data_IF_990158408316
#
_entry.id   IF_990158408316
#
_cell.length_a   1.000
_cell.length_b   1.000
_cell.length_c   1.000
_cell.angle_alpha   90.00
_cell.angle_beta   90.00
_cell.angle_gamma   90.00
#
_symmetry.space_group_name_H-M   'P 1'
#
loop_
_entity.id
_entity.type
_entity.pdbx_description
1 polymer ?
#
# COMPACT_ATOMS: atom_id res chain seq x y z
N UNK A 1 -0.02 -34.70 24.24
CA UNK A 1 -0.51 -33.98 22.85
C UNK A 1 -0.91 -32.67 23.15
N UNK A 2 0.15 -31.79 23.48
CA UNK A 2 0.72 -29.94 23.70
C UNK A 2 -0.59 -29.56 22.37
N UNK A 3 -1.74 -28.86 22.53
CA UNK A 3 -2.23 -28.19 21.24
C UNK A 3 -0.93 -26.30 21.47
N UNK A 4 -0.27 -26.51 20.10
CA UNK A 4 -0.27 -25.20 19.75
C UNK A 4 -0.34 -24.13 18.96
N UNK A 5 -1.46 -23.69 19.61
CA UNK A 5 -1.95 -22.30 19.25
C UNK A 5 -3.18 -21.42 19.98
N UNK A 6 -2.60 -20.86 21.43
CA UNK A 6 -2.66 -19.85 22.07
C UNK A 6 -3.50 -18.91 21.43
N UNK A 7 -3.80 -19.15 19.85
CA UNK A 7 -4.79 -17.94 19.06
C UNK A 7 -5.92 -18.44 19.52
N UNK A 8 -6.40 -16.80 19.62
CA UNK A 8 -8.10 -16.51 19.90
C UNK A 8 -8.73 -17.20 18.65
N UNK A 9 -9.83 -18.18 18.95
CA UNK A 9 -10.29 -18.70 17.47
C UNK A 9 -11.18 -17.20 16.83
N UNK A 10 -10.86 -17.50 16.00
CA UNK A 10 -11.96 -17.04 14.37
C UNK A 10 -11.54 -15.98 13.69
N UNK A 11 -10.50 -15.46 13.64
CA UNK A 11 -10.14 -14.48 12.77
C UNK A 11 -9.24 -14.64 11.44
N UNK A 12 -9.76 -15.17 10.59
CA UNK A 12 -9.36 -15.62 9.18
C UNK A 12 -8.76 -14.55 8.05
N UNK A 13 -7.98 -14.28 7.34
CA UNK A 13 -7.78 -13.37 6.29
C UNK A 13 -7.03 -14.30 4.88
N UNK A 14 -7.58 -13.43 4.16
CA UNK A 14 -6.90 -13.81 2.50
C UNK A 14 -6.07 -12.67 2.04
N UNK A 15 -5.39 -13.44 1.36
CA UNK A 15 -4.07 -12.47 0.36
C UNK A 15 -3.92 -12.58 -1.35
N UNK A 16 -3.34 -11.11 -1.31
CA UNK A 16 -3.81 -10.94 -2.56
C UNK A 16 -2.32 -10.14 -3.20
N UNK A 17 -1.60 -11.06 -3.99
CA UNK A 17 -0.21 -10.53 -4.65
C UNK A 17 -0.20 -10.47 -5.82
N UNK A 18 -0.44 -9.41 -6.62
CA UNK A 18 -0.07 -8.73 -7.96
C UNK A 18 1.43 -8.94 -8.52
N UNK A 19 1.85 -9.98 -9.47
CA UNK A 19 3.59 -9.60 -9.90
C UNK A 19 3.58 -9.89 -11.28
N UNK A 20 4.73 -8.97 -11.79
CA UNK A 20 4.62 -8.92 -12.95
C UNK A 20 6.35 -8.48 -13.28
N UNK A 21 6.95 -9.69 -13.29
CA UNK A 21 8.63 -9.88 -13.85
C UNK A 21 9.45 -9.73 -12.46
N UNK A 22 8.97 -10.27 -11.43
CA UNK A 22 9.12 -10.59 -10.31
C UNK A 22 10.19 -12.20 -10.01
N UNK A 23 10.63 -12.54 -10.84
CA UNK A 23 10.88 -14.21 -10.70
C UNK A 23 12.64 -14.00 -9.68
N UNK A 24 13.05 -12.97 -9.99
CA UNK A 24 13.70 -12.76 -8.95
C UNK A 24 13.56 -12.72 -6.99
N UNK A 25 12.72 -12.23 -7.02
CA UNK A 25 12.05 -11.55 -5.95
C UNK A 25 11.04 -12.80 -5.24
N UNK A 26 9.83 -13.32 -5.66
CA UNK A 26 9.25 -13.58 -5.41
C UNK A 26 8.82 -14.89 -4.78
N UNK A 27 10.10 -15.74 -4.83
CA UNK A 27 10.39 -17.06 -3.99
C UNK A 27 10.85 -16.57 -2.57
N UNK A 28 11.19 -15.77 -2.22
CA UNK A 28 11.48 -14.96 -0.90
C UNK A 28 10.11 -14.30 -0.15
N UNK A 29 9.38 -13.24 -0.78
CA UNK A 29 7.79 -13.15 -0.38
C UNK A 29 7.42 -14.40 -0.21
N UNK A 30 7.22 -15.68 -0.72
CA UNK A 30 6.41 -16.86 -0.64
C UNK A 30 7.23 -17.38 0.60
N UNK A 31 7.92 -17.26 1.05
CA UNK A 31 9.11 -18.39 1.74
C UNK A 31 8.48 -17.28 3.03
N UNK A 32 8.51 -15.78 3.47
CA UNK A 32 8.09 -15.44 4.17
C UNK A 32 6.79 -15.25 4.93
N UNK A 33 5.79 -15.41 4.04
CA UNK A 33 4.59 -15.89 4.09
C UNK A 33 4.00 -17.23 4.93
N UNK A 34 4.91 -18.32 4.28
CA UNK A 34 5.44 -19.25 4.46
C UNK A 34 5.55 -19.43 6.11
N UNK A 35 6.38 -18.35 6.41
CA UNK A 35 6.45 -19.04 7.84
C UNK A 35 6.24 -17.99 8.75
N UNK A 36 4.92 -17.24 8.72
CA UNK A 36 4.09 -16.63 9.36
C UNK A 36 3.42 -17.48 10.37
N UNK A 37 3.50 -17.07 11.50
CA UNK A 37 2.76 -17.29 12.73
C UNK A 37 1.59 -17.83 12.60
N UNK A 38 0.92 -16.89 11.56
CA UNK A 38 -0.90 -16.88 11.27
C UNK A 38 -0.59 -16.74 9.71
N UNK A 39 -1.00 -18.02 8.89
CA UNK A 39 -1.14 -18.09 7.53
C UNK A 39 -2.52 -17.83 7.48
N UNK A 40 -2.56 -17.07 5.52
CA UNK A 40 -3.80 -16.82 4.95
C UNK A 40 -4.48 -18.25 4.85
N UNK A 41 -5.78 -17.85 4.88
CA UNK A 41 -6.90 -19.03 4.91
C UNK A 41 -7.04 -19.07 2.79
N UNK A 42 -6.95 -18.57 2.26
CA UNK A 42 -6.45 -18.39 1.01
C UNK A 42 -5.56 -17.20 0.45
N UNK A 43 -4.51 -17.60 -0.28
CA UNK A 43 -3.48 -16.70 -0.98
C UNK A 43 -3.53 -16.65 -2.75
N UNK A 44 -3.90 -15.77 -3.06
CA UNK A 44 -3.97 -15.63 -4.81
C UNK A 44 -2.84 -14.50 -5.24
N UNK A 45 -1.79 -15.08 -5.93
CA UNK A 45 -0.79 -14.61 -6.60
C UNK A 45 -0.88 -14.48 -8.40
N UNK A 46 -1.78 -13.68 -8.53
CA UNK A 46 -1.74 -12.74 -9.73
C UNK A 46 -0.34 -12.61 -10.36
N UNK A 47 -0.40 -13.48 -11.31
CA UNK A 47 0.69 -13.34 -12.43
C UNK A 47 0.39 -12.47 -13.83
N UNK A 48 0.73 -10.95 -13.38
CA UNK A 48 0.00 -9.75 -14.68
C UNK A 48 1.12 -10.18 -15.49
N UNK A 49 1.36 -11.44 -16.65
CA UNK A 49 1.70 -11.40 -18.03
C UNK A 49 3.23 -11.27 -18.07
N UNK A 50 3.61 -11.79 -17.11
CA UNK A 50 5.32 -11.91 -16.46
C UNK A 50 6.01 -12.79 -18.25
N UNK A 51 7.21 -12.04 -18.26
CA UNK A 51 7.84 -13.20 -19.29
C UNK A 51 9.59 -13.10 -19.20
N UNK A 52 9.56 -13.27 -17.38
CA UNK A 52 10.46 -14.11 -16.81
C UNK A 52 10.16 -15.10 -15.85
N UNK A 53 10.69 -16.11 -14.89
CA UNK A 53 10.62 -17.35 -14.10
C UNK A 53 9.17 -17.18 -13.33
N UNK A 54 8.75 -15.86 -13.05
CA UNK A 54 7.67 -15.28 -12.11
C UNK A 54 6.72 -16.35 -12.04
N UNK A 55 5.77 -16.76 -13.15
CA UNK A 55 5.10 -17.25 -13.41
C UNK A 55 5.48 -18.85 -12.76
N UNK A 56 6.64 -19.48 -13.01
CA UNK A 56 6.85 -21.01 -13.38
C UNK A 56 6.79 -21.02 -11.23
N UNK A 57 7.65 -20.20 -10.96
CA UNK A 57 7.90 -20.21 -9.81
C UNK A 57 6.51 -20.05 -8.62
N UNK A 58 5.54 -19.70 -8.56
CA UNK A 58 4.56 -19.36 -8.15
C UNK A 58 3.61 -20.63 -8.67
N UNK A 59 3.70 -20.87 -9.60
CA UNK A 59 3.03 -22.69 -10.03
C UNK A 59 3.62 -23.56 -8.92
N UNK A 60 4.61 -23.87 -8.96
CA UNK A 60 5.81 -24.31 -8.43
C UNK A 60 4.92 -24.74 -6.87
N UNK A 61 5.20 -23.48 -6.19
CA UNK A 61 4.58 -23.27 -4.27
C UNK A 61 2.85 -23.52 -4.50
N UNK A 62 2.40 -22.82 -5.53
CA UNK A 62 0.66 -23.36 -5.58
C UNK A 62 0.46 -24.80 -5.36
N UNK A 63 1.46 -25.74 -5.96
CA UNK A 63 1.45 -27.30 -6.62
C UNK A 63 1.60 -27.73 -4.66
N UNK A 64 2.44 -27.17 -3.95
CA UNK A 64 3.15 -27.97 -3.13
C UNK A 64 2.00 -27.17 -1.78
N UNK A 65 1.48 -26.11 -1.92
CA UNK A 65 0.52 -25.14 -0.74
C UNK A 65 -0.79 -25.27 -1.35
N UNK A 66 -1.35 -25.94 -0.19
CA UNK A 66 -2.71 -25.79 -0.64
C UNK A 66 -3.62 -24.68 -0.32
N UNK A 67 -3.13 -23.52 0.48
CA UNK A 67 -4.24 -22.37 0.18
C UNK A 67 -3.25 -21.15 -0.36
N UNK A 68 -2.12 -21.46 -1.27
CA UNK A 68 -2.18 -21.07 -2.54
C UNK A 68 -2.43 -21.30 -3.77
N UNK A 69 -2.71 -20.07 -4.29
CA UNK A 69 -3.44 -20.18 -5.88
C UNK A 69 -2.69 -19.28 -6.83
N UNK A 70 -2.22 -19.71 -7.98
CA UNK A 70 -1.70 -19.04 -8.90
C UNK A 70 -2.78 -19.03 -10.18
N UNK A 71 -2.64 -17.97 -10.51
CA UNK A 71 -3.30 -16.90 -12.02
C UNK A 71 -3.07 -16.46 -12.82
N UNK A 72 -3.38 -16.73 -14.19
CA UNK A 72 -2.80 -15.62 -14.66
C UNK A 72 -3.59 -14.79 -15.55
N UNK A 73 -2.86 -13.21 -15.96
CA UNK A 73 -3.34 -12.14 -16.19
C UNK A 73 -3.17 -11.51 -17.78
N UNK A 74 -3.79 -11.85 -18.63
CA UNK A 74 -3.04 -11.16 -19.81
C UNK A 74 -3.13 -9.39 -19.42
N UNK A 75 -2.07 -8.56 -19.87
CA UNK A 75 -2.21 -7.42 -20.18
C UNK A 75 -2.97 -6.92 -21.48
N UNK A 76 -3.96 -5.84 -21.12
CA UNK A 76 -4.95 -5.04 -21.83
C UNK A 76 -3.91 -4.29 -22.46
N UNK A 77 -4.43 -3.74 -23.47
CA UNK A 77 -3.56 -3.12 -24.76
C UNK A 77 -3.61 -1.25 -24.13
N UNK A 78 -4.28 -0.91 -23.05
CA UNK A 78 -4.49 0.08 -22.64
C UNK A 78 -4.33 0.31 -21.38
N UNK A 79 -3.59 -0.77 -20.79
CA UNK A 79 -3.23 -1.01 -19.27
C UNK A 79 -2.01 -0.02 -19.01
N UNK A 80 -2.00 1.22 -18.25
CA UNK A 80 -0.73 1.74 -17.49
C UNK A 80 -0.58 0.65 -16.67
N UNK A 81 1.07 1.30 -16.77
CA UNK A 81 2.00 -0.17 -15.31
C UNK A 81 1.30 -0.05 -13.84
N UNK A 82 0.55 1.41 -13.76
CA UNK A 82 0.00 1.61 -12.57
C UNK A 82 -1.77 1.05 -12.42
N UNK A 83 -2.73 1.58 -13.41
CA UNK A 83 -3.73 0.57 -13.90
C UNK A 83 -3.55 -0.89 -13.92
N UNK A 84 -2.49 -1.50 -14.65
CA UNK A 84 -2.20 -3.18 -14.80
C UNK A 84 -2.27 -3.80 -13.86
N UNK A 85 -1.23 -2.90 -11.95
CA UNK A 85 -1.54 -4.12 -10.91
C UNK A 85 -2.77 -3.74 -9.87
N UNK A 86 -3.55 -2.87 -10.14
CA UNK A 86 -4.93 -2.81 -9.60
C UNK A 86 -5.85 -4.09 -10.38
N UNK A 87 -5.91 -4.07 -11.69
CA UNK A 87 -6.45 -4.90 -12.49
C UNK A 87 -6.44 -6.43 -12.22
N UNK A 88 -4.63 -7.05 -11.59
CA UNK A 88 -4.59 -7.90 -11.20
C UNK A 88 -4.92 -8.34 -9.62
N UNK A 89 -5.25 -7.29 -8.83
CA UNK A 89 -5.86 -7.35 -7.49
C UNK A 89 -7.22 -7.34 -7.40
N UNK A 90 -7.81 -6.54 -8.66
CA UNK A 90 -9.11 -7.20 -8.64
C UNK A 90 -9.65 -8.33 -9.40
N UNK A 91 -8.97 -8.63 -10.19
CA UNK A 91 -8.46 -10.02 -10.24
C UNK A 91 -8.79 -11.47 -9.18
N UNK A 92 -7.68 -11.16 -8.51
CA UNK A 92 -7.57 -11.60 -7.45
C UNK A 92 -8.44 -11.50 -6.34
N UNK A 93 -9.08 -10.61 -6.05
CA UNK A 93 -10.29 -10.20 -5.41
C UNK A 93 -11.30 -11.10 -6.03
N UNK A 94 -11.69 -11.33 -7.17
CA UNK A 94 -12.83 -12.09 -7.62
C UNK A 94 -12.81 -13.34 -7.33
N UNK A 95 -11.41 -13.97 -7.01
CA UNK A 95 -11.30 -15.36 -6.56
C UNK A 95 -11.47 -16.03 -4.94
N UNK A 96 -11.57 -14.64 -4.53
CA UNK A 96 -12.09 -14.59 -2.68
C UNK A 96 -13.07 -13.72 -2.32
N UNK A 97 -13.35 -13.08 -2.76
CA UNK A 97 -14.48 -12.44 -2.50
C UNK A 97 -15.84 -12.84 -1.89
N UNK A 98 -16.33 -14.18 -2.76
CA UNK A 98 -17.27 -14.92 -1.83
C UNK A 98 -16.96 -16.09 -0.93
N UNK A 99 -15.41 -15.80 -0.22
CA UNK A 99 -15.08 -16.81 1.32
C UNK A 99 -15.26 -16.08 2.16
N UNK A 100 -15.59 -16.87 3.60
CA UNK A 100 -15.82 -16.01 4.89
C UNK A 100 -14.01 -15.65 5.35
N UNK A 101 -14.20 -14.34 5.49
CA UNK A 101 -12.95 -13.90 6.01
C UNK A 101 -13.09 -12.53 6.79
N UNK A 102 -11.95 -11.79 7.48
CA UNK A 102 -12.22 -10.46 8.03
C UNK A 102 -11.34 -9.71 7.82
N UNK A 103 -10.16 -9.98 7.00
CA UNK A 103 -9.45 -9.17 6.78
C UNK A 103 -8.84 -9.62 5.16
N UNK A 104 -8.30 -8.51 4.52
CA UNK A 104 -7.61 -9.00 3.41
C UNK A 104 -6.73 -8.51 3.20
N UNK A 105 -5.82 -8.99 3.09
CA UNK A 105 -3.85 -8.14 2.38
C UNK A 105 -3.55 -7.86 1.23
N UNK A 106 -3.24 -7.22 1.03
CA UNK A 106 -2.44 -7.01 -0.05
C UNK A 106 -0.87 -6.88 -0.02
N UNK A 107 -0.27 -7.74 -0.81
CA UNK A 107 1.13 -7.48 -0.69
C UNK A 107 2.16 -7.80 -1.97
N UNK A 108 2.75 -6.70 -2.17
CA UNK A 108 3.74 -7.18 -3.39
C UNK A 108 4.77 -7.86 -3.35
N UNK A 109 4.84 -8.82 -4.60
CA UNK A 109 5.47 -9.74 -4.74
C UNK A 109 7.47 -9.82 -4.06
N UNK A 110 7.50 -8.56 -4.04
CA UNK A 110 9.16 -8.31 -3.49
C UNK A 110 9.64 -7.81 -2.13
N UNK A 111 8.13 -8.06 -1.41
CA UNK A 111 8.13 -7.99 0.11
C UNK A 111 8.39 -9.10 1.02
N UNK A 112 9.61 -8.80 1.82
CA UNK A 112 9.67 -9.94 3.01
C UNK A 112 9.18 -9.43 4.03
N UNK A 113 8.19 -9.97 4.81
CA UNK A 113 8.12 -9.99 6.37
C UNK A 113 8.51 -11.20 6.98
N UNK A 114 8.60 -10.37 8.20
CA UNK A 114 9.00 -11.00 9.92
C UNK A 114 8.28 -12.31 10.06
N UNK A 115 8.50 -13.31 10.89
CA UNK A 115 6.92 -14.14 11.30
C UNK A 115 5.70 -13.54 11.95
N UNK A 116 6.03 -12.82 12.57
CA UNK A 116 4.76 -12.44 13.40
C UNK A 116 3.89 -11.16 12.66
N UNK A 117 4.38 -10.50 11.72
CA UNK A 117 3.80 -9.74 10.66
C UNK A 117 2.60 -9.44 10.76
N UNK A 118 1.65 -10.29 10.60
CA UNK A 118 0.55 -10.25 10.30
C UNK A 118 -0.70 -10.89 11.53
N UNK A 119 -0.29 -11.70 12.59
CA UNK A 119 -0.39 -11.83 13.78
C UNK A 119 -0.63 -10.42 14.81
N UNK A 120 0.57 -9.57 14.32
CA UNK A 120 0.65 -8.36 15.16
C UNK A 120 -0.20 -7.19 14.45
N UNK A 121 -0.52 -7.19 12.87
CA UNK A 121 -1.40 -6.69 12.62
C UNK A 121 -2.85 -6.70 12.77
N UNK A 122 -3.56 -7.61 13.25
CA UNK A 122 -4.31 -8.64 13.50
C UNK A 122 -4.50 -7.88 14.94
N UNK A 123 -3.34 -8.27 15.95
CA UNK A 123 -3.84 -7.04 16.96
C UNK A 123 -4.16 -5.73 17.13
N UNK A 124 -3.65 -5.23 16.45
CA UNK A 124 -3.86 -3.64 16.01
C UNK A 124 -5.08 -3.29 15.42
N UNK A 125 -5.93 -4.45 14.49
CA UNK A 125 -7.50 -4.12 14.40
C UNK A 125 -7.99 -4.69 15.61
N UNK A 126 -7.79 -5.52 16.31
CA UNK A 126 -8.32 -6.12 17.31
C UNK A 126 -8.78 -4.97 18.43
N UNK A 127 -7.63 -4.15 19.04
CA UNK A 127 -7.35 -2.95 19.87
C UNK A 127 -8.20 -1.93 19.66
N UNK A 128 -8.36 -1.99 17.94
CA UNK A 128 -9.18 -1.10 17.52
C UNK A 128 -10.53 -1.18 16.38
N UNK A 129 -11.86 -1.32 16.53
CA UNK A 129 -12.86 -1.46 15.73
C UNK A 129 -12.87 -0.18 14.84
N UNK A 130 -12.22 1.22 14.85
CA UNK A 130 -12.30 1.68 13.80
C UNK A 130 -11.07 2.18 12.73
N UNK A 131 -10.32 1.04 12.93
CA UNK A 131 -9.30 0.84 12.01
C UNK A 131 -9.08 0.01 10.76
N UNK A 132 -9.81 0.63 9.88
CA UNK A 132 -10.34 -0.12 8.70
C UNK A 132 -8.99 -0.52 7.86
N UNK A 133 -7.83 0.05 7.39
CA UNK A 133 -6.63 0.09 6.74
C UNK A 133 -5.67 -0.40 7.75
N UNK A 134 -4.56 -0.84 7.87
CA UNK A 134 -3.24 -0.90 8.62
C UNK A 134 -2.06 -1.86 7.69
N UNK A 135 -1.38 -1.10 7.99
CA UNK A 135 0.63 -1.30 7.59
C UNK A 135 1.22 -1.14 8.25
N UNK A 136 2.30 -2.14 7.87
CA UNK A 136 3.77 -1.90 8.68
C UNK A 136 4.18 -0.79 7.56
N UNK A 137 5.51 -0.32 7.81
CA UNK A 137 6.68 0.10 7.25
C UNK A 137 7.63 -0.83 6.91
N UNK A 138 8.47 -0.30 6.04
CA UNK A 138 9.70 -1.29 5.12
C UNK A 138 11.45 -0.40 5.28
N UNK A 139 12.10 -1.07 5.28
CA UNK A 139 13.34 -0.80 4.99
C UNK A 139 13.54 -0.91 3.29
N UNK A 140 14.65 -0.54 2.74
CA UNK A 140 15.18 -1.03 1.51
C UNK A 140 16.58 -0.59 1.81
N UNK A 141 17.43 -1.02 0.56
CA UNK A 141 18.78 -0.97 0.57
C UNK A 141 18.79 -0.06 -0.91
N UNK A 142 19.73 0.66 -0.37
CA UNK A 142 20.23 1.98 -0.67
C UNK A 142 21.91 2.47 -0.91
N UNK A 143 22.53 1.79 -1.95
CA UNK A 143 23.93 2.37 -1.99
C UNK A 143 24.45 1.88 -0.92
N UNK A 144 24.09 0.31 -0.41
CA UNK A 144 25.03 -0.59 0.15
C UNK A 144 24.45 -0.27 1.84
N UNK A 145 23.47 0.29 2.09
CA UNK A 145 22.86 0.90 3.14
C UNK A 145 21.36 0.82 3.86
N UNK A 146 20.95 0.07 4.82
CA UNK A 146 19.32 -0.40 4.67
C UNK A 146 19.04 1.66 5.42
N UNK A 147 17.50 1.86 4.29
CA UNK A 147 17.19 2.88 5.16
C UNK A 147 15.36 2.93 5.12
N UNK A 148 14.87 3.10 6.21
CA UNK A 148 13.98 3.21 6.40
C UNK A 148 12.41 4.25 5.28
N UNK A 149 11.45 3.95 4.68
CA UNK A 149 11.05 3.87 3.92
C UNK A 149 10.08 5.65 4.47
N UNK A 150 10.52 7.03 3.77
CA UNK A 150 9.92 8.14 4.37
C UNK A 150 8.05 7.26 4.55
N UNK A 151 7.37 7.11 5.51
CA UNK A 151 6.26 6.91 4.79
C UNK A 151 5.24 8.09 6.15
N UNK A 152 4.54 8.48 5.96
CA UNK A 152 3.65 9.33 6.73
C UNK A 152 2.35 7.89 7.43
N UNK A 153 2.23 8.30 8.57
CA UNK A 153 1.56 7.41 10.01
C UNK A 153 0.49 6.63 9.37
N UNK A 154 0.00 8.30 8.73
CA UNK A 154 -1.74 7.70 7.66
C UNK A 154 -1.88 7.12 6.65
N UNK A 155 -0.55 7.19 6.17
CA UNK A 155 -0.25 6.69 5.08
C UNK A 155 0.09 4.99 5.07
N UNK A 156 -0.64 4.22 4.33
CA UNK A 156 -0.72 3.15 4.17
C UNK A 156 0.22 2.65 2.96
N UNK A 157 1.73 1.87 3.23
CA UNK A 157 1.86 1.59 1.71
C UNK A 157 1.52 0.48 1.11
N UNK A 158 0.77 0.69 -0.39
CA UNK A 158 -0.11 -0.84 -0.74
C UNK A 158 0.59 -1.94 -1.30
N UNK A 159 2.15 -1.81 -0.92
CA UNK A 159 2.75 -3.36 -0.84
C UNK A 159 2.37 -3.56 0.20
N UNK A 160 1.93 -3.86 1.44
CA UNK A 160 1.94 -4.02 2.82
C UNK A 160 0.40 -3.76 3.20
N UNK A 161 -0.70 -3.03 2.52
CA UNK A 161 -1.91 -3.14 3.18
C UNK A 161 -2.80 -4.55 3.74
N UNK A 162 -3.23 -3.86 4.71
CA UNK A 162 -4.41 -4.94 5.04
C UNK A 162 -5.84 -4.25 5.54
N UNK A 163 -6.52 -4.28 4.94
CA UNK A 163 -7.89 -4.19 5.41
C UNK A 163 -8.96 -5.36 6.18
N UNK A 164 -10.11 -4.30 6.90
CA UNK A 164 -10.95 -4.65 7.59
C UNK A 164 -12.19 -5.07 6.47
N UNK A 165 -12.47 -6.40 6.18
CA UNK A 165 -13.41 -6.64 5.19
C UNK A 165 -14.58 -5.65 5.04
N UNK A 166 -15.25 -4.78 6.36
CA UNK A 166 -16.44 -4.41 6.45
C UNK A 166 -15.66 -3.06 5.54
N UNK A 167 -14.39 -2.31 5.94
CA UNK A 167 -14.15 -1.06 5.34
C UNK A 167 -13.60 -1.56 3.99
N UNK A 168 -13.42 -2.21 3.51
CA UNK A 168 -13.08 -2.76 1.43
C UNK A 168 -14.59 -2.91 1.02
N UNK A 169 -15.39 -3.24 1.68
CA UNK A 169 -16.79 -3.37 1.05
C UNK A 169 -17.43 -2.54 1.11
N UNK A 170 -17.14 -1.35 1.72
CA UNK A 170 -17.90 -0.07 2.15
C UNK A 170 -17.37 0.78 1.08
N UNK A 171 -15.66 1.08 1.11
CA UNK A 171 -15.21 1.68 -0.15
C UNK A 171 -15.29 1.41 -1.43
N UNK A 172 -15.78 -0.23 -1.82
CA UNK A 172 -15.85 -0.76 -3.18
C UNK A 172 -14.88 -0.99 -3.28
N UNK A 173 -13.55 -1.10 -2.73
CA UNK A 173 -12.29 -1.76 -2.99
C UNK A 173 -11.18 -0.75 -3.62
N UNK A 174 -10.49 -1.38 -4.70
CA UNK A 174 -9.49 -0.46 -5.32
C UNK A 174 -9.77 0.44 -6.55
N UNK A 175 -9.49 1.14 -6.69
CA UNK A 175 -9.91 2.06 -8.34
C UNK A 175 -8.72 1.84 -8.76
N UNK A 176 -9.10 1.69 -9.97
CA UNK A 176 -7.46 2.02 -11.10
C UNK A 176 -7.31 3.47 -11.04
N UNK A 177 -6.15 3.70 -11.17
CA UNK A 177 -5.72 5.46 -11.02
C UNK A 177 -4.29 4.96 -12.46
N UNK A 178 -4.55 5.44 -13.45
CA UNK A 178 -3.85 5.94 -14.34
C UNK A 178 -2.20 6.36 -14.11
N UNK A 179 -2.49 7.57 -13.09
CA UNK A 179 -1.04 7.87 -12.51
C UNK A 179 -0.64 7.12 -11.33
N UNK A 180 -0.98 6.25 -11.35
CA UNK A 180 -0.99 5.96 -9.66
C UNK A 180 -1.01 6.97 -8.46
N UNK A 181 -1.24 6.22 -7.38
CA UNK A 181 -1.82 6.67 -5.92
C UNK A 181 -3.38 6.64 -5.50
N UNK A 182 -3.56 5.22 -6.42
CA UNK A 182 -4.37 4.28 -5.96
C UNK A 182 -4.97 3.46 -4.40
N UNK A 183 -3.80 3.29 -3.81
CA UNK A 183 -3.20 3.33 -2.36
C UNK A 183 -4.21 4.92 -1.99
N UNK A 184 -3.38 5.83 -2.16
CA UNK A 184 -3.88 7.12 -1.36
C UNK A 184 -5.72 7.42 -1.45
N UNK A 185 -5.76 7.11 -2.64
CA UNK A 185 -7.48 7.36 -2.97
C UNK A 185 -8.04 6.50 -1.99
N UNK A 186 -7.53 5.53 -2.27
CA UNK A 186 -8.22 4.03 -1.13
C UNK A 186 -8.46 4.27 0.47
N UNK A 187 -7.55 5.14 0.66
CA UNK A 187 -6.83 5.71 1.96
C UNK A 187 -8.33 7.06 2.55
N UNK A 188 -8.09 7.96 1.18
CA UNK A 188 -9.35 8.90 0.81
C UNK A 188 -10.13 8.53 1.28
N UNK A 189 -10.97 7.12 0.54
CA UNK A 189 -12.03 6.79 0.57
C UNK A 189 -12.71 6.17 2.05
N UNK A 190 -11.69 5.70 2.71
CA UNK A 190 -11.48 4.91 3.63
C UNK A 190 -12.06 5.83 5.19
N UNK A 191 -11.25 6.99 4.90
CA UNK A 191 -11.29 7.82 5.80
C UNK A 191 -12.68 9.28 5.39
N UNK A 192 -13.21 9.12 4.25
CA UNK A 192 -14.34 9.67 4.46
C UNK A 192 -15.37 9.03 4.81
N UNK A 193 -15.57 7.56 4.98
CA UNK A 193 -16.60 6.59 5.49
C UNK A 193 -16.25 6.35 6.76
N UNK A 194 -15.36 7.50 7.72
CA UNK A 194 -14.99 7.41 9.16
C UNK A 194 -14.24 6.39 9.71
N UNK A 195 -13.57 5.54 8.46
CA UNK A 195 -12.38 5.01 9.39
C UNK A 195 -10.79 5.10 9.36
N UNK A 196 -10.16 5.17 9.93
CA UNK A 196 -9.01 5.06 10.58
C UNK A 196 -7.67 4.59 9.41
N UNK A 197 -7.11 5.14 9.29
CA UNK A 197 -5.72 4.22 8.57
C UNK A 197 -4.63 4.58 8.92
N UNK A 198 -3.54 3.64 8.95
CA UNK A 198 -2.59 3.66 9.76
C UNK A 198 -1.25 2.65 9.94
N UNK A 199 -0.36 3.50 9.42
CA UNK A 199 1.04 2.91 9.76
C UNK A 199 1.48 2.34 10.92
N UNK A 200 2.31 1.50 11.33
CA UNK A 200 3.22 0.96 12.43
C UNK A 200 4.74 0.67 11.97
N UNK A 201 5.20 1.54 12.51
CA UNK A 201 6.59 1.62 12.57
C UNK A 201 7.75 0.58 12.72
N UNK A 202 6.83 0.25 14.01
CA UNK A 202 7.33 -1.48 14.63
C UNK A 202 7.17 -2.19 14.07
N UNK A 203 6.47 -2.46 13.02
CA UNK A 203 6.21 -3.67 11.80
C UNK A 203 6.85 -3.18 10.61
N UNK A 204 8.14 -3.56 11.06
CA UNK A 204 8.84 -3.44 9.24
C UNK A 204 9.05 -4.66 8.75
N UNK A 205 8.64 -4.52 7.84
CA UNK A 205 9.49 -5.59 6.70
C UNK A 205 10.59 -4.85 5.32
N UNK A 206 10.70 -5.76 4.62
CA UNK A 206 12.15 -5.39 3.58
C UNK A 206 11.28 -5.47 2.25
N UNK A 207 11.62 -4.64 1.58
CA UNK A 207 11.26 -4.06 0.54
C UNK A 207 13.00 -4.72 -0.76
N UNK A 208 12.45 -5.97 -1.23
CA UNK A 208 14.03 -6.49 -2.10
C UNK A 208 14.45 -5.82 -3.26
N UNK A 209 13.58 -4.83 -3.77
CA UNK A 209 14.21 -3.64 -4.77
C UNK A 209 13.80 -2.40 -4.49
N UNK A 210 14.90 -1.18 -4.28
CA UNK A 210 14.28 0.16 -3.83
C UNK A 210 13.46 0.97 -4.88
N UNK A 211 12.49 1.36 -4.32
CA UNK A 211 11.20 2.16 -4.66
C UNK A 211 11.79 3.11 -5.80
N UNK A 212 10.78 2.96 -6.80
CA UNK A 212 11.51 3.84 -8.53
C UNK A 212 12.18 3.59 -9.33
N UNK A 213 12.87 2.18 -8.92
CA UNK A 213 14.61 1.76 -10.15
C UNK A 213 13.23 0.94 -10.78
N UNK A 214 12.43 0.90 -10.72
CA UNK A 214 12.06 -0.59 -11.44
C UNK A 214 11.94 -0.35 -13.17
N UNK A 215 12.05 1.08 -13.22
CA UNK A 215 12.40 1.33 -14.46
C UNK A 215 14.31 1.89 -15.40
N UNK A 216 14.59 2.16 -14.56
CA UNK A 216 16.35 2.75 -14.29
C UNK A 216 15.62 4.46 -14.65
N UNK A 217 14.89 4.61 -14.02
CA UNK A 217 14.06 6.91 -14.20
C UNK A 217 14.87 7.22 -13.16
N UNK A 218 15.32 7.92 -13.28
CA UNK A 218 16.04 9.33 -12.64
C UNK A 218 14.94 9.32 -11.06
N UNK A 219 15.77 9.73 -9.89
CA UNK A 219 14.68 9.54 -8.76
C UNK A 219 13.73 10.76 -8.83
N UNK A 220 14.35 12.23 -9.74
CA UNK A 220 13.91 13.50 -9.36
C UNK A 220 12.42 13.26 -10.61
N UNK A 221 12.85 11.96 -11.61
CA UNK A 221 11.95 11.95 -12.27
C UNK A 221 9.85 11.11 -11.81
N UNK A 222 11.13 10.06 -10.86
CA UNK A 222 9.76 9.75 -9.99
C UNK A 222 9.39 10.84 -9.21
N UNK A 223 9.60 11.67 -8.52
CA UNK A 223 9.40 12.90 -7.58
C UNK A 223 8.67 13.61 -8.34
N UNK A 224 8.75 14.01 -9.65
CA UNK A 224 7.41 14.82 -10.47
C UNK A 224 6.15 14.01 -10.35
N UNK A 225 6.55 12.54 -10.77
CA UNK A 225 5.31 11.96 -11.47
C UNK A 225 4.67 11.80 -10.33
N UNK A 226 5.03 11.92 -8.53
CA UNK A 226 4.28 11.54 -7.70
C UNK A 226 3.72 12.92 -7.44
N UNK A 227 4.43 14.21 -7.20
CA UNK A 227 3.40 15.36 -7.96
C UNK A 227 2.46 15.61 -8.71
N UNK A 228 2.28 14.73 -9.67
CA UNK A 228 1.31 14.91 -10.42
C UNK A 228 0.44 14.19 -10.28
N UNK A 229 0.21 12.48 -9.75
CA UNK A 229 -0.59 11.79 -8.71
C UNK A 229 -0.92 13.21 -7.70
N UNK A 230 -0.01 13.67 -7.06
CA UNK A 230 -0.71 14.61 -5.88
C UNK A 230 -2.03 15.49 -6.44
N UNK A 231 -1.39 15.89 -7.31
CA UNK A 231 -2.81 16.93 -8.30
C UNK A 231 -3.83 15.99 -8.91
N UNK A 232 -3.65 14.50 -9.82
CA UNK A 232 -4.65 14.07 -9.56
C UNK A 232 -5.57 13.43 -8.29
N UNK A 233 -5.20 13.21 -7.59
CA UNK A 233 -5.86 13.35 -5.91
C UNK A 233 -6.30 14.44 -5.24
N UNK A 234 -6.23 15.89 -6.33
CA UNK A 234 -6.60 16.61 -5.98
C UNK A 234 -6.21 17.36 -4.33
N UNK A 235 -4.93 16.95 -3.87
CA UNK A 235 -4.30 17.85 -3.07
C UNK A 235 -4.48 19.04 -2.72
N UNK A 236 -4.86 19.87 -1.79
CA UNK A 236 -4.76 21.24 -1.66
C UNK A 236 -3.48 22.01 -2.03
N UNK A 237 -3.60 23.24 -3.10
CA UNK A 237 -2.11 23.59 -2.97
C UNK A 237 -1.51 24.58 -1.63
N UNK A 238 -2.16 24.73 -0.71
CA UNK A 238 -1.00 25.39 0.37
C UNK A 238 -1.11 24.43 1.03
N UNK A 239 -1.53 22.91 1.47
CA UNK A 239 -0.77 21.83 2.03
C UNK A 239 0.32 21.05 1.01
N UNK A 240 0.14 21.14 -0.38
CA UNK A 240 1.19 20.75 -0.77
C UNK A 240 2.46 21.49 -0.94
N UNK A 241 2.47 22.51 -1.18
CA UNK A 241 3.35 23.45 -0.21
C UNK A 241 3.91 23.15 0.40
N UNK A 242 3.14 23.07 2.08
CA UNK A 242 3.95 22.81 3.32
C UNK A 242 4.59 21.26 3.28
N UNK A 243 3.85 20.19 2.80
CA UNK A 243 4.29 18.83 2.27
C UNK A 243 5.64 18.99 1.39
N UNK A 244 6.00 19.53 0.08
CA UNK A 244 6.68 19.77 -0.29
C UNK A 244 8.38 20.37 0.56
N UNK A 245 8.02 21.70 1.27
CA UNK A 245 9.03 22.31 2.12
C UNK A 245 9.26 21.15 3.20
N UNK A 246 8.40 20.65 3.57
CA UNK A 246 8.96 19.56 4.59
C UNK A 246 9.88 18.29 4.27
N UNK A 247 9.38 18.00 3.25
CA UNK A 247 10.31 16.95 2.46
C UNK A 247 11.40 17.53 1.45
N UNK A 248 11.86 18.87 1.18
CA UNK A 248 13.47 19.60 1.00
C UNK A 248 14.25 19.08 2.06
N UNK A 249 13.49 19.05 3.56
CA UNK A 249 14.53 18.66 4.81
C UNK A 249 14.92 17.50 5.13
N UNK A 250 13.56 16.26 4.69
CA UNK A 250 14.02 15.10 5.31
C UNK A 250 14.21 13.91 4.43
N UNK A 251 13.97 14.23 2.42
CA UNK A 251 13.73 13.45 1.81
C UNK A 251 15.13 13.69 0.59
N UNK A 252 16.11 12.38 0.44
CA UNK A 252 17.00 12.87 -0.36
C UNK A 252 16.44 12.42 -1.75
N UNK A 253 17.32 13.58 -3.01
CA UNK A 253 18.37 14.35 -2.61
C UNK A 253 17.31 15.55 -1.89
N UNK A 254 17.92 16.36 -0.92
CA UNK A 254 17.69 17.42 -0.39
C UNK A 254 17.36 18.39 -1.36
N UNK A 255 16.26 19.17 -1.06
CA UNK A 255 15.66 19.78 -1.82
C UNK A 255 15.00 19.52 -2.84
N UNK A 256 16.08 19.11 -3.96
CA UNK A 256 15.52 18.29 -5.44
C UNK A 256 14.35 17.44 -5.20
N UNK A 257 13.91 16.41 -4.27
CA UNK A 257 12.87 15.82 -4.17
C UNK A 257 11.59 16.68 -4.11
N UNK A 258 11.91 17.59 -3.23
CA UNK A 258 10.44 18.31 -2.56
C UNK A 258 10.59 19.42 -3.94
N UNK A 259 11.22 20.11 -4.94
CA UNK A 259 11.41 20.91 -5.82
C UNK A 259 10.40 20.05 -6.90
N UNK A 260 11.28 18.69 -7.40
CA UNK A 260 10.36 17.91 -8.48
C UNK A 260 8.92 17.56 -8.50
N UNK A 261 8.84 17.20 -6.93
CA UNK A 261 7.17 17.25 -6.91
C UNK A 261 6.69 18.05 -6.53
N UNK A 262 6.60 19.01 -6.19
CA UNK A 262 6.33 20.95 -6.65
C UNK A 262 5.80 21.08 -8.15
N UNK A 263 6.96 20.83 -8.72
CA UNK A 263 6.87 21.09 -10.19
C UNK A 263 5.71 20.02 -11.13
N UNK A 264 5.83 19.08 -10.81
CA UNK A 264 5.26 17.65 -11.18
C UNK A 264 3.74 18.18 -10.76
N UNK A 265 3.09 18.84 -9.71
CA UNK A 265 1.83 19.04 -8.95
C UNK A 265 1.87 20.39 -9.94
N UNK A 266 2.34 21.38 -10.08
CA UNK A 266 2.19 22.56 -10.85
C UNK A 266 1.91 21.89 -12.45
N UNK A 267 2.53 21.18 -12.78
CA UNK A 267 2.52 20.87 -14.47
C UNK A 267 1.11 19.85 -14.55
N UNK A 268 0.40 19.19 -13.32
CA UNK A 268 -0.84 19.32 -13.64
C UNK A 268 -1.60 20.03 -13.68
N UNK A 269 -1.78 21.33 -13.51
CA UNK A 269 -2.47 22.65 -13.92
C UNK A 269 -2.22 22.89 -14.94
N UNK A 270 -1.07 22.75 -15.36
CA UNK A 270 -0.23 23.70 -16.90
C UNK A 270 -1.74 22.89 -17.96
N UNK A 271 -1.27 21.63 -18.15
CA UNK A 271 -1.87 20.67 -18.61
C UNK A 271 -3.18 20.28 -18.46
N UNK A 272 -3.45 20.79 -17.67
CA UNK A 272 -5.35 20.51 -17.02
C UNK A 272 -5.65 18.99 -16.78
N UNK A 273 -4.51 18.05 -16.18
CA UNK A 273 -4.47 16.79 -16.49
C UNK A 273 -5.77 16.40 -15.73
N UNK A 274 -6.38 15.36 -15.91
CA UNK A 274 -8.04 14.83 -15.31
C UNK A 274 -8.02 14.68 -14.09
N UNK A 275 -8.44 14.72 -13.05
CA UNK A 275 -8.53 14.24 -11.64
C UNK A 275 -9.72 12.94 -11.83
N UNK A 276 -8.51 11.95 -11.01
CA UNK A 276 -8.47 11.05 -11.12
C UNK A 276 -9.93 10.32 -9.72
N UNK A 277 -10.04 11.44 -8.98
CA UNK A 277 -10.67 11.58 -7.58
C UNK A 277 -12.58 11.55 -7.76
N UNK A 278 -13.65 11.31 -7.04
CA UNK A 278 -14.94 11.62 -7.23
C UNK A 278 -14.84 13.41 -6.69
N UNK A 279 -15.68 14.03 -6.96
CA UNK A 279 -15.87 14.85 -6.54
C UNK A 279 -16.00 15.36 -5.03
N UNK A 280 -16.77 14.18 -4.09
CA UNK A 280 -17.01 14.02 -2.50
C UNK A 280 -15.70 14.11 -2.13
N UNK A 281 -14.88 12.98 -2.67
CA UNK A 281 -13.85 12.50 -2.26
C UNK A 281 -12.60 14.30 -2.23
N UNK A 282 -12.82 15.27 -2.90
CA UNK A 282 -11.80 16.29 -3.84
C UNK A 282 -12.06 16.77 -2.47
N UNK A 283 -13.25 16.89 -2.07
CA UNK A 283 -14.03 18.22 -1.01
C UNK A 283 -13.39 17.16 0.39
N UNK A 284 -13.79 16.47 1.01
CA UNK A 284 -12.96 15.71 2.12
C UNK A 284 -11.79 15.81 1.96
N UNK A 285 -10.99 15.83 1.10
CA UNK A 285 -9.20 15.09 1.38
C UNK A 285 -8.49 16.80 1.27
N UNK A 286 -9.48 17.77 0.67
CA UNK A 286 -9.21 19.40 0.94
C UNK A 286 -9.45 19.86 2.33
N UNK A 287 -10.26 19.65 2.95
CA UNK A 287 -10.49 19.77 4.27
C UNK A 287 -9.80 19.06 5.14
N UNK A 288 -9.91 17.63 5.23
CA UNK A 288 -8.67 16.80 5.76
C UNK A 288 -7.41 17.61 6.20
N UNK A 289 -6.71 17.73 4.89
CA UNK A 289 -5.27 18.81 4.84
C UNK A 289 -5.61 19.52 5.06
N UNK A 290 -6.18 20.65 5.00
CA UNK A 290 -6.08 22.26 6.05
C UNK A 290 -6.19 21.71 7.73
N UNK A 291 -7.36 21.44 8.09
CA UNK A 291 -7.17 20.64 9.10
C UNK A 291 -6.08 20.25 9.42
N UNK A 292 -5.28 19.24 9.34
CA UNK A 292 -3.79 18.34 9.55
C UNK A 292 -3.04 19.85 9.72
N UNK A 293 -3.18 20.62 8.95
CA UNK A 293 -2.21 21.85 8.69
C UNK A 293 -2.25 22.48 9.72
N UNK A 294 -3.25 22.87 10.35
CA UNK A 294 -3.76 23.80 11.36
C UNK A 294 -3.77 23.37 12.66
N UNK A 295 -3.93 21.53 12.71
CA UNK A 295 -3.20 21.02 13.96
C UNK A 295 -1.61 20.89 14.22
N UNK A 296 -1.34 20.84 12.68
CA UNK A 296 0.62 20.67 12.84
C UNK A 296 1.45 22.27 13.57
N UNK A 297 0.28 23.50 13.56
CA UNK A 297 0.70 24.76 13.93
C UNK A 297 -0.25 24.83 15.36
N UNK A 298 -0.83 23.99 16.10
CA UNK A 298 -1.68 23.80 17.10
C UNK A 298 -2.75 25.17 17.34
N UNK A 299 -3.43 25.22 15.99
CA UNK A 299 -4.42 25.94 15.77
C UNK A 299 -5.51 24.94 15.27
N UNK A 300 -5.77 23.97 15.48
CA UNK A 300 -6.48 22.89 15.44
C UNK A 300 -6.80 21.73 16.43
N UNK A 301 -7.67 21.15 16.23
CA UNK A 301 -8.24 20.09 16.98
C UNK A 301 -6.96 18.84 16.94
N UNK A 302 -6.62 18.16 18.19
CA UNK A 302 -5.64 16.92 17.78
C UNK A 302 -6.32 15.71 17.22
N UNK A 303 -5.58 15.31 15.75
CA UNK A 303 -5.73 14.15 15.07
C UNK A 303 -5.45 13.11 16.05
N UNK A 304 -6.58 11.97 16.01
CA UNK A 304 -6.49 11.01 16.43
C UNK A 304 -5.13 10.15 16.28
N UNK A 305 -4.41 9.54 17.11
CA UNK A 305 -3.22 8.90 17.21
C UNK A 305 -3.37 7.55 17.90
N UNK A 306 -3.02 6.58 17.48
CA UNK A 306 -3.49 5.26 18.17
C UNK A 306 -2.59 5.11 19.76
N UNK A 307 -2.72 4.49 20.38
CA UNK A 307 -2.45 4.27 21.39
C UNK A 307 -1.05 3.44 21.41
N UNK A 308 -0.23 3.75 20.90
CA UNK A 308 0.87 2.63 20.78
C UNK A 308 0.95 1.51 22.44
N UNK A 309 0.58 1.30 22.39
CA UNK A 309 0.39 -0.36 23.95
C UNK A 309 2.15 -0.82 23.65
N UNK A 310 2.48 0.04 24.86
CA UNK A 310 3.81 -1.20 25.20
C UNK A 310 5.08 -0.61 25.01
N UNK A 311 6.18 -0.58 25.11
CA UNK A 311 7.36 -0.51 25.40
C UNK A 311 7.80 -1.97 26.14
#
# INVERSE_FOLDING_TARGET
>A
MMDPGGGVPGQTYVLITPAYNEGRFIAKTIVSVLAQTRQPSRWVIVDDGSTDDTWEIVRQYAARCGFIEGCQRQRGAGDTYYGSNVHAILQGYARVKDLEFDYLGILDADMVLCPRYYEEIFRRFEANRELGIAAGTYVEERAGRWQEAFIDRRSTPKALQVFRRACYGQIGGYVPCPNGGEDTYTEILARMHGWQTWSFPDLQAVHQKPVGTGDGKSILRAKFRQGLTDYCLATHPIFMVAKCARRCLKERPYGGAGLARLAGFAYGYVVRERRQILAEARRYVRKEQMHRLWASVGLGPRLWQPVLSGR
#
